data_IF_992997095147
#
_entry.id   IF_992997095147
#
_cell.length_a   1.000
_cell.length_b   1.000
_cell.length_c   1.000
_cell.angle_alpha   90.00
_cell.angle_beta   90.00
_cell.angle_gamma   90.00
#
_symmetry.space_group_name_H-M   'P 1'
#
loop_
_entity.id
_entity.type
_entity.pdbx_description
1 polymer ?
#
# COMPACT_ATOMS: atom_id res chain seq x y z
N UNK A 1 -17.44 -17.29 -45.62
CA UNK A 1 -17.60 -18.04 -44.91
C UNK A 1 -18.69 -17.86 -43.78
N UNK A 2 -20.16 -18.55 -43.78
CA UNK A 2 -20.69 -17.81 -42.10
C UNK A 2 -20.01 -18.48 -40.96
N UNK A 3 -19.88 -18.01 -39.91
CA UNK A 3 -19.08 -18.32 -38.75
C UNK A 3 -20.23 -18.94 -37.87
N UNK A 4 -20.54 -20.35 -37.63
CA UNK A 4 -21.58 -20.88 -36.29
C UNK A 4 -21.92 -20.21 -35.41
N UNK A 5 -23.29 -19.52 -35.30
CA UNK A 5 -23.67 -18.74 -34.39
C UNK A 5 -23.58 -19.53 -33.40
N UNK A 6 -23.47 -21.13 -32.59
CA UNK A 6 -23.15 -21.41 -31.73
C UNK A 6 -22.00 -21.60 -30.94
N UNK A 7 -20.99 -21.28 -32.49
CA UNK A 7 -19.41 -20.73 -31.67
C UNK A 7 -18.82 -19.26 -31.28
N UNK A 8 -19.80 -18.57 -32.02
CA UNK A 8 -19.42 -17.24 -31.34
C UNK A 8 -20.04 -17.15 -30.03
N UNK A 9 -21.57 -17.45 -29.73
CA UNK A 9 -21.84 -17.50 -28.43
C UNK A 9 -20.96 -18.39 -27.53
N UNK A 10 -20.33 -19.38 -27.54
CA UNK A 10 -19.28 -19.82 -26.73
C UNK A 10 -17.62 -19.18 -26.68
N UNK A 11 -17.96 -18.70 -27.47
CA UNK A 11 -16.55 -17.64 -27.44
C UNK A 11 -16.41 -16.81 -26.73
N UNK A 12 -17.85 -16.02 -26.96
CA UNK A 12 -18.03 -14.74 -26.06
C UNK A 12 -17.93 -15.48 -24.39
N UNK A 13 -18.89 -16.47 -24.13
CA UNK A 13 -18.48 -17.03 -22.76
C UNK A 13 -17.21 -17.31 -21.94
N UNK A 14 -16.43 -17.55 -23.24
CA UNK A 14 -15.07 -18.11 -22.62
C UNK A 14 -14.07 -16.77 -22.41
N UNK A 15 -14.28 -15.72 -22.91
CA UNK A 15 -14.10 -14.38 -22.97
C UNK A 15 -13.90 -13.99 -21.29
N UNK A 16 -15.79 -13.91 -21.22
CA UNK A 16 -16.46 -13.74 -19.99
C UNK A 16 -15.30 -14.26 -18.77
N UNK A 17 -15.39 -15.78 -18.89
CA UNK A 17 -14.12 -16.30 -18.14
C UNK A 17 -12.86 -16.14 -17.93
N UNK A 18 -12.42 -15.79 -18.61
CA UNK A 18 -11.04 -15.13 -18.77
C UNK A 18 -11.42 -13.57 -18.24
N UNK A 19 -12.27 -12.85 -18.39
CA UNK A 19 -12.10 -11.77 -17.61
C UNK A 19 -12.29 -11.98 -15.63
N UNK A 20 -12.91 -13.21 -15.62
CA UNK A 20 -13.37 -13.05 -14.15
C UNK A 20 -12.03 -13.75 -13.48
N UNK A 21 -11.42 -14.79 -14.41
CA UNK A 21 -10.44 -15.32 -13.97
C UNK A 21 -9.39 -13.72 -13.49
N UNK A 22 -9.14 -13.48 -14.23
CA UNK A 22 -8.48 -11.83 -14.42
C UNK A 22 -8.47 -10.97 -13.50
N UNK A 23 -9.96 -10.76 -12.53
CA UNK A 23 -10.39 -9.95 -11.81
C UNK A 23 -10.46 -10.75 -10.04
N UNK A 24 -10.23 -11.64 -10.47
CA UNK A 24 -9.99 -13.04 -9.48
C UNK A 24 -9.15 -12.72 -8.07
N UNK A 25 -8.06 -11.99 -8.71
CA UNK A 25 -6.94 -11.97 -7.60
C UNK A 25 -6.90 -10.29 -7.27
N UNK A 26 -7.83 -9.46 -7.69
CA UNK A 26 -8.32 -8.14 -6.92
C UNK A 26 -8.82 -8.20 -6.49
N UNK A 27 -8.78 -7.67 -5.21
CA UNK A 27 -9.54 -7.92 -3.86
C UNK A 27 -11.44 -7.27 -4.29
N UNK A 28 -10.75 -6.39 -5.25
CA UNK A 28 -12.91 -6.04 -5.72
C UNK A 28 -13.70 -6.82 -5.47
N UNK A 29 -12.87 -8.44 -5.96
CA UNK A 29 -13.95 -9.18 -6.15
C UNK A 29 -14.16 -9.78 -4.97
N UNK A 30 -13.62 -10.36 -3.94
CA UNK A 30 -13.77 -11.02 -2.62
C UNK A 30 -14.83 -10.63 -1.97
N UNK A 31 -15.29 -9.42 -1.30
CA UNK A 31 -16.60 -8.86 -1.01
C UNK A 31 -17.99 -8.97 -1.71
N UNK A 32 -18.12 -9.29 -3.06
CA UNK A 32 -19.48 -9.26 -3.53
C UNK A 32 -19.39 -10.54 -4.96
N UNK A 33 -18.62 -11.40 -4.56
CA UNK A 33 -18.69 -12.49 -6.06
C UNK A 33 -20.01 -12.57 -6.80
N UNK A 34 -21.10 -13.16 -5.67
CA UNK A 34 -22.29 -13.58 -6.60
C UNK A 34 -22.38 -11.93 -7.71
N UNK A 35 -22.63 -10.91 -6.41
CA UNK A 35 -23.27 -10.17 -7.87
C UNK A 35 -22.25 -9.29 -8.99
N UNK A 36 -20.92 -9.32 -9.01
CA UNK A 36 -20.10 -9.60 -10.00
C UNK A 36 -20.18 -10.42 -10.94
N UNK A 37 -20.37 -12.03 -10.40
CA UNK A 37 -20.99 -12.99 -11.32
C UNK A 37 -22.08 -12.35 -12.26
N UNK A 38 -22.79 -11.63 -11.57
CA UNK A 38 -24.36 -11.74 -12.25
C UNK A 38 -24.01 -10.10 -13.48
N UNK A 39 -23.17 -9.72 -13.42
CA UNK A 39 -23.31 -8.55 -13.71
C UNK A 39 -21.86 -9.07 -15.09
N UNK A 40 -20.61 -10.22 -15.00
CA UNK A 40 -20.87 -10.55 -16.47
C UNK A 40 -21.65 -11.19 -16.95
N UNK A 41 -22.43 -12.03 -16.21
CA UNK A 41 -24.41 -12.97 -16.89
C UNK A 41 -24.97 -12.09 -17.44
N UNK A 42 -24.68 -10.60 -16.97
CA UNK A 42 -25.58 -9.51 -18.12
C UNK A 42 -25.15 -9.27 -18.66
N UNK A 43 -23.83 -8.87 -18.93
CA UNK A 43 -22.80 -9.15 -20.18
C UNK A 43 -22.69 -9.80 -21.39
N UNK A 44 -22.33 -10.96 -20.34
CA UNK A 44 -23.13 -11.63 -21.67
C UNK A 44 -24.55 -12.17 -22.67
N UNK A 45 -25.43 -11.98 -21.92
CA UNK A 45 -26.30 -11.52 -22.61
C UNK A 45 -26.85 -10.44 -23.38
N UNK A 46 -26.49 -9.21 -22.87
CA UNK A 46 -25.77 -8.18 -24.04
C UNK A 46 -25.06 -8.34 -25.35
N UNK A 47 -23.79 -9.38 -25.34
CA UNK A 47 -23.19 -9.37 -26.40
C UNK A 47 -24.38 -10.26 -27.25
N UNK A 48 -25.04 -11.40 -26.71
CA UNK A 48 -25.77 -12.51 -27.38
C UNK A 48 -27.01 -11.96 -27.84
N UNK A 49 -27.86 -10.48 -27.41
CA UNK A 49 -28.99 -9.51 -28.05
C UNK A 49 -28.47 -8.78 -28.74
N UNK A 50 -27.06 -8.12 -28.87
CA UNK A 50 -26.66 -7.40 -29.95
C UNK A 50 -25.94 -8.04 -30.97
N UNK A 51 -25.84 -9.33 -31.06
CA UNK A 51 -25.36 -10.12 -31.86
C UNK A 51 -26.98 -10.47 -33.18
N UNK A 52 -27.81 -10.44 -32.20
CA UNK A 52 -29.35 -11.45 -32.62
C UNK A 52 -30.23 -10.23 -33.27
N UNK A 53 -29.54 -8.72 -32.85
CA UNK A 53 -30.12 -7.20 -33.29
C UNK A 53 -29.53 -6.76 -34.45
N UNK A 54 -28.33 -6.65 -34.54
CA UNK A 54 -27.20 -7.03 -35.69
C UNK A 54 -26.63 -8.10 -36.13
N UNK A 55 -26.80 -8.24 -37.08
CA UNK A 55 -26.34 -9.81 -37.71
C UNK A 55 -25.16 -9.70 -38.34
N UNK A 56 -24.99 -8.15 -38.66
CA UNK A 56 -23.51 -7.58 -39.16
C UNK A 56 -22.17 -7.45 -38.42
N UNK A 57 -22.76 -7.54 -37.05
CA UNK A 57 -21.49 -8.15 -36.27
C UNK A 57 -20.66 -9.20 -35.94
N UNK A 58 -21.27 -10.08 -36.37
CA UNK A 58 -20.74 -11.24 -36.84
C UNK A 58 -20.38 -11.47 -38.01
N UNK A 59 -20.44 -10.64 -39.33
CA UNK A 59 -19.96 -10.58 -40.01
C UNK A 59 -18.39 -10.32 -40.43
N UNK A 60 -18.20 -8.89 -39.48
CA UNK A 60 -17.43 -8.42 -39.73
C UNK A 60 -16.41 -8.37 -38.26
N UNK A 61 -15.32 -8.87 -37.82
CA UNK A 61 -14.37 -9.34 -37.22
C UNK A 61 -13.96 -7.55 -36.39
N UNK A 62 -13.72 -6.83 -37.22
CA UNK A 62 -13.67 -5.88 -36.26
C UNK A 62 -14.84 -5.03 -35.40
N UNK A 63 -16.37 -5.38 -36.02
CA UNK A 63 -17.24 -4.79 -35.23
C UNK A 63 -17.64 -6.05 -34.40
N UNK A 64 -16.91 -6.98 -34.19
CA UNK A 64 -17.16 -7.95 -33.56
C UNK A 64 -16.30 -7.98 -32.04
N UNK A 65 -15.26 -7.37 -32.48
CA UNK A 65 -14.24 -7.01 -31.87
C UNK A 65 -14.37 -5.74 -30.53
N UNK A 66 -15.21 -4.80 -31.81
CA UNK A 66 -15.27 -3.45 -30.85
C UNK A 66 -16.39 -3.92 -29.67
N UNK A 67 -17.45 -4.78 -29.77
CA UNK A 67 -18.61 -5.34 -29.62
C UNK A 67 -17.69 -5.68 -28.15
N UNK A 68 -17.01 -6.71 -28.17
CA UNK A 68 -16.56 -7.62 -26.98
C UNK A 68 -15.95 -6.68 -26.46
N UNK A 69 -15.27 -5.36 -26.55
CA UNK A 69 -13.94 -4.53 -26.52
C UNK A 69 -14.97 -3.73 -25.44
N UNK A 70 -16.10 -3.21 -25.76
CA UNK A 70 -16.78 -1.68 -25.23
C UNK A 70 -17.72 -2.97 -23.83
N UNK A 71 -18.00 -4.14 -24.15
CA UNK A 71 -18.93 -4.64 -23.21
C UNK A 71 -18.44 -5.11 -22.08
N UNK A 72 -17.21 -5.98 -22.28
CA UNK A 72 -16.15 -6.03 -21.41
C UNK A 72 -16.34 -5.00 -20.22
N UNK A 73 -15.58 -3.58 -21.04
CA UNK A 73 -14.89 -2.10 -20.78
C UNK A 73 -16.25 -1.75 -19.46
N UNK A 74 -17.54 -1.88 -19.80
CA UNK A 74 -18.43 -1.59 -19.22
C UNK A 74 -18.63 -2.40 -17.83
N UNK A 75 -18.78 -3.61 -18.31
CA UNK A 75 -18.86 -4.70 -16.80
C UNK A 75 -17.39 -4.86 -16.34
N UNK A 76 -16.33 -4.54 -16.52
CA UNK A 76 -15.23 -4.19 -15.73
C UNK A 76 -15.00 -3.04 -15.21
N UNK A 77 -16.08 -1.89 -15.56
CA UNK A 77 -17.01 -0.57 -14.85
C UNK A 77 -17.12 -0.75 -13.83
N UNK A 78 -18.29 -1.23 -14.60
CA UNK A 78 -19.51 -1.79 -12.83
C UNK A 78 -19.23 -2.60 -11.81
N UNK A 79 -18.01 -3.54 -11.91
CA UNK A 79 -17.60 -4.09 -11.18
C UNK A 79 -16.24 -3.52 -10.25
N UNK A 80 -15.46 -2.50 -11.00
CA UNK A 80 -14.64 -1.45 -10.32
C UNK A 80 -14.94 -0.84 -9.65
N UNK A 81 -16.23 -0.04 -10.35
CA UNK A 81 -17.06 0.94 -9.75
C UNK A 81 -16.78 2.53 -9.67
N UNK A 82 -15.73 2.17 -10.60
CA UNK A 82 -14.25 3.78 -11.32
C UNK A 82 -14.15 3.54 -12.46
N UNK A 83 -14.90 4.87 -13.05
CA UNK A 83 -14.35 4.94 -14.55
C UNK A 83 -12.83 5.61 -14.44
N UNK A 84 -11.77 4.91 -14.83
CA UNK A 84 -9.93 5.39 -14.61
C UNK A 84 -9.31 4.50 -15.69
N UNK A 85 -8.08 5.04 -15.89
CA UNK A 85 -6.93 4.24 -16.65
C UNK A 85 -6.99 2.76 -16.40
N UNK A 86 -7.22 2.88 -15.18
CA UNK A 86 -7.04 1.60 -14.55
C UNK A 86 -8.09 0.15 -15.62
N UNK A 87 -9.20 1.15 -15.58
CA UNK A 87 -9.91 -0.35 -15.89
C UNK A 87 -10.05 -0.19 -17.20
N UNK A 88 -9.58 0.07 -18.36
CA UNK A 88 -9.56 0.31 -19.60
C UNK A 88 -8.32 -1.09 -19.72
N UNK A 89 -7.11 -0.25 -19.00
CA UNK A 89 -5.68 -1.69 -18.84
C UNK A 89 -6.57 -2.92 -18.15
N UNK A 90 -7.26 -2.90 -17.48
CA UNK A 90 -7.71 -4.41 -17.04
C UNK A 90 -8.03 -5.07 -18.29
N UNK A 91 -9.20 -4.13 -18.74
CA UNK A 91 -9.94 -4.77 -19.92
C UNK A 91 -9.15 -5.15 -21.16
N UNK A 92 -7.70 -4.89 -21.10
CA UNK A 92 -7.08 -4.75 -22.20
C UNK A 92 -6.16 -6.64 -22.20
N UNK A 93 -5.98 -6.57 -20.68
CA UNK A 93 -5.39 -7.71 -20.36
C UNK A 93 -6.54 -9.56 -21.13
N UNK A 94 -7.18 -9.19 -20.36
CA UNK A 94 -8.31 -10.60 -20.68
C UNK A 94 -8.03 -10.40 -22.09
N UNK A 95 -8.33 -9.92 -22.83
CA UNK A 95 -8.59 -9.76 -24.49
C UNK A 95 -7.51 -10.21 -25.08
N UNK A 96 -6.32 -9.53 -24.90
CA UNK A 96 -5.29 -10.16 -25.05
C UNK A 96 -4.87 -11.45 -25.31
N UNK A 97 -4.89 -12.04 -23.89
CA UNK A 97 -4.71 -13.36 -23.38
C UNK A 97 -5.87 -14.57 -24.25
N UNK A 98 -7.18 -14.35 -24.07
CA UNK A 98 -8.25 -14.66 -24.89
C UNK A 98 -7.47 -14.77 -26.50
N UNK A 99 -7.81 -13.55 -27.00
CA UNK A 99 -7.14 -13.78 -28.38
C UNK A 99 -5.58 -14.61 -28.87
N UNK A 100 -4.97 -14.59 -27.58
CA UNK A 100 -3.81 -15.89 -27.78
C UNK A 100 -4.54 -16.91 -27.68
N UNK A 101 -5.13 -17.37 -26.68
CA UNK A 101 -5.19 -18.83 -26.72
C UNK A 101 -6.79 -19.08 -27.89
N UNK A 102 -7.19 -18.54 -28.28
CA UNK A 102 -8.34 -19.02 -29.82
C UNK A 102 -7.41 -18.79 -30.57
N UNK A 103 -6.43 -18.44 -30.84
CA UNK A 103 -5.33 -18.48 -32.03
C UNK A 103 -4.74 -19.65 -32.25
N UNK A 104 -4.36 -19.94 -30.87
CA UNK A 104 -3.88 -21.51 -30.65
C UNK A 104 -4.61 -22.39 -30.59
N UNK A 105 -6.01 -22.53 -29.84
CA UNK A 105 -6.85 -23.43 -30.45
C UNK A 105 -6.96 -23.70 -32.08
N UNK A 106 -7.96 -22.24 -32.65
CA UNK A 106 -7.88 -22.60 -34.11
C UNK A 106 -7.09 -23.50 -35.01
N UNK A 107 -5.60 -22.82 -34.31
CA UNK A 107 -4.15 -23.84 -35.46
C UNK A 107 -4.45 -25.15 -34.96
N UNK A 108 -4.35 -25.24 -33.73
CA UNK A 108 -4.51 -27.00 -33.26
C UNK A 108 -5.41 -27.58 -33.67
N UNK A 109 -7.06 -26.74 -33.70
CA UNK A 109 -7.93 -27.64 -34.07
C UNK A 109 -7.68 -27.84 -35.75
N UNK A 110 -7.42 -26.97 -36.68
CA UNK A 110 -6.56 -27.33 -37.91
C UNK A 110 -6.12 -28.49 -38.41
N UNK A 111 -4.59 -28.59 -37.60
CA UNK A 111 -3.49 -29.67 -37.92
C UNK A 111 -4.25 -31.19 -37.39
N UNK A 112 -5.44 -31.18 -35.98
CA UNK A 112 -5.71 -32.06 -35.71
C UNK A 112 -6.59 -32.98 -36.31
N UNK A 113 -6.93 -33.80 -36.06
CA UNK A 113 -8.73 -35.00 -36.84
C UNK A 113 -9.53 -34.18 -36.27
N UNK A 114 -9.69 -33.57 -35.36
CA UNK A 114 -10.59 -33.23 -34.20
C UNK A 114 -11.83 -32.50 -35.45
N UNK A 115 -11.13 -31.45 -36.33
CA UNK A 115 -12.01 -30.96 -37.48
C UNK A 115 -13.07 -31.68 -38.03
N UNK A 116 -12.58 -33.33 -38.57
CA UNK A 116 -13.20 -34.47 -38.81
C UNK A 116 -14.80 -35.03 -37.56
N UNK A 117 -14.33 -34.92 -36.35
CA UNK A 117 -15.31 -35.38 -35.73
C UNK A 117 -16.59 -34.34 -35.28
N UNK A 118 -17.89 -35.28 -34.84
CA UNK A 118 -18.92 -34.37 -34.30
C UNK A 118 -19.02 -33.07 -33.72
N UNK A 119 -19.90 -32.21 -34.03
CA UNK A 119 -19.74 -30.45 -33.19
C UNK A 119 -20.02 -31.21 -31.78
N UNK A 120 -20.77 -31.23 -31.44
CA UNK A 120 -20.77 -31.71 -29.93
C UNK A 120 -19.02 -31.99 -29.64
N UNK A 121 -18.69 -33.08 -30.14
CA UNK A 121 -17.05 -33.50 -29.24
C UNK A 121 -16.12 -31.98 -29.78
N UNK A 122 -16.19 -31.90 -30.88
CA UNK A 122 -15.38 -30.21 -31.06
C UNK A 122 -15.78 -29.03 -30.13
N UNK A 123 -17.09 -29.23 -29.48
CA UNK A 123 -17.01 -28.14 -28.12
C UNK A 123 -16.25 -28.88 -27.20
N UNK A 124 -16.80 -29.81 -26.79
CA UNK A 124 -16.12 -30.61 -25.73
C UNK A 124 -14.59 -30.30 -25.77
N UNK A 125 -14.01 -30.68 -26.82
CA UNK A 125 -12.53 -30.45 -26.88
C UNK A 125 -11.84 -29.04 -26.82
N UNK A 126 -12.96 -28.33 -27.09
CA UNK A 126 -12.85 -26.61 -26.53
C UNK A 126 -12.50 -25.97 -25.58
N UNK A 127 -13.95 -26.89 -24.64
CA UNK A 127 -13.84 -26.34 -23.11
C UNK A 127 -13.03 -27.06 -22.53
N UNK A 128 -12.42 -28.28 -22.76
CA UNK A 128 -11.27 -28.87 -22.10
C UNK A 128 -9.99 -27.93 -21.80
N UNK A 129 -9.72 -27.51 -23.47
CA UNK A 129 -8.22 -26.47 -24.00
C UNK A 129 -8.36 -25.67 -23.45
N UNK A 130 -9.78 -24.92 -23.39
CA UNK A 130 -9.58 -23.53 -22.31
C UNK A 130 -9.84 -23.69 -21.12
N UNK A 131 -9.93 -24.84 -20.47
CA UNK A 131 -10.23 -24.80 -19.02
C UNK A 131 -8.15 -24.96 -18.63
N UNK A 132 -8.23 -26.32 -19.42
CA UNK A 132 -6.38 -26.34 -19.40
C UNK A 132 -5.76 -25.14 -19.24
N UNK A 133 -5.84 -23.97 -20.36
CA UNK A 133 -5.29 -22.98 -20.75
C UNK A 133 -5.42 -22.39 -19.26
N UNK A 134 -6.94 -22.16 -19.24
CA UNK A 134 -7.24 -21.31 -18.05
C UNK A 134 -6.24 -21.39 -16.62
N UNK A 135 -6.63 -22.52 -16.35
CA UNK A 135 -5.87 -23.35 -15.21
C UNK A 135 -3.77 -23.07 -15.14
N UNK A 136 -3.41 -23.44 -16.70
CA UNK A 136 -2.37 -23.47 -16.61
C UNK A 136 -1.94 -21.36 -16.38
N UNK A 137 -2.75 -20.79 -17.01
CA UNK A 137 -2.86 -19.24 -16.09
C UNK A 137 -2.94 -18.69 -14.97
N UNK A 138 -4.22 -19.36 -14.49
CA UNK A 138 -4.08 -18.66 -12.79
C UNK A 138 -3.22 -19.68 -11.91
N UNK A 139 -2.26 -20.51 -12.27
CA UNK A 139 -1.10 -21.09 -11.49
C UNK A 139 0.28 -19.97 -12.01
N UNK A 140 0.41 -19.48 -12.99
CA UNK A 140 1.49 -19.07 -13.74
C UNK A 140 1.21 -17.17 -13.34
N UNK A 141 0.70 -16.82 -14.43
CA UNK A 141 0.29 -15.23 -14.40
C UNK A 141 -0.83 -14.42 -13.34
N UNK A 142 -1.57 -15.42 -13.08
CA UNK A 142 -2.34 -14.57 -12.12
C UNK A 142 -1.60 -14.83 -10.56
N UNK A 143 -0.69 -15.61 -10.09
CA UNK A 143 0.00 -15.75 -9.29
C UNK A 143 0.57 -14.35 -8.89
N UNK A 144 0.93 -13.79 -10.57
CA UNK A 144 2.14 -12.46 -10.33
C UNK A 144 1.29 -11.43 -9.90
N UNK A 145 -0.15 -11.22 -10.37
CA UNK A 145 -0.83 -10.04 -10.47
C UNK A 145 -1.04 -9.61 -9.02
N UNK A 146 -0.94 -8.24 -8.61
CA UNK A 146 -1.29 -7.24 -7.21
C UNK A 146 -2.18 -7.82 -6.34
N UNK A 147 -2.17 -8.11 -5.07
CA UNK A 147 -3.10 -8.66 -4.59
C UNK A 147 -4.38 -7.62 -4.04
N UNK A 148 -3.40 -6.05 -4.38
CA UNK A 148 -3.65 -5.14 -3.19
C UNK A 148 -4.60 -4.10 -3.68
N UNK A 149 -5.60 -4.76 -5.04
CA UNK A 149 -6.49 -3.05 -5.58
C UNK A 149 -6.39 -3.43 -6.91
N UNK A 150 -6.75 -2.44 -7.73
CA UNK A 150 -6.36 -2.15 -8.98
C UNK A 150 -5.09 -1.97 -9.65
N UNK A 151 -4.91 -2.14 -10.79
CA UNK A 151 -3.14 -1.81 -10.87
C UNK A 151 -3.38 0.05 -11.18
N UNK A 152 -2.58 0.71 -10.38
CA UNK A 152 -2.55 1.88 -10.41
C UNK A 152 -1.89 2.47 -11.63
N UNK A 153 -2.36 1.95 -12.81
CA UNK A 153 -2.44 2.46 -14.18
C UNK A 153 -2.48 3.93 -14.98
N UNK A 154 -1.79 4.96 -15.00
CA UNK A 154 -1.53 5.82 -15.47
C UNK A 154 -1.78 5.91 -16.77
N UNK A 155 -1.98 7.39 -17.24
CA UNK A 155 -2.13 7.06 -18.96
C UNK A 155 -1.48 6.56 -19.99
N UNK A 156 0.38 6.81 -19.68
CA UNK A 156 1.16 6.03 -20.25
C UNK A 156 1.13 4.73 -20.34
N UNK A 157 0.95 3.97 -19.31
CA UNK A 157 0.55 2.63 -19.36
C UNK A 157 -0.57 2.10 -19.69
N UNK A 158 -1.60 2.64 -19.90
CA UNK A 158 -2.94 2.39 -20.30
C UNK A 158 -2.66 2.18 -21.56
N UNK A 159 -1.96 3.68 -22.16
CA UNK A 159 -1.73 4.21 -24.01
C UNK A 159 -0.56 2.97 -24.49
N UNK A 160 0.54 2.84 -24.11
CA UNK A 160 1.22 1.48 -24.41
C UNK A 160 0.46 -0.04 -23.98
N UNK A 161 -0.60 -0.10 -23.35
CA UNK A 161 -1.44 -1.12 -23.49
C UNK A 161 -2.08 -1.52 -25.10
N UNK A 162 -2.54 -0.32 -24.74
CA UNK A 162 -3.85 -0.09 -25.90
C UNK A 162 -2.97 -0.59 -27.37
N UNK A 163 -1.72 -0.19 -27.23
CA UNK A 163 -0.95 -0.20 -28.72
C UNK A 163 -0.81 -1.65 -29.07
N UNK A 164 -0.45 -2.52 -28.11
CA UNK A 164 -0.10 -3.88 -27.81
C UNK A 164 -1.42 -4.23 -28.38
N UNK A 165 -2.87 -3.99 -27.76
CA UNK A 165 -4.38 -4.31 -28.02
C UNK A 165 -4.10 -4.57 -29.48
N UNK A 166 -4.06 -3.11 -30.19
CA UNK A 166 -3.78 -2.80 -31.80
C UNK A 166 -3.48 -3.60 -32.47
N UNK A 167 -1.73 -4.51 -32.23
CA UNK A 167 -1.13 -4.99 -32.60
C UNK A 167 -1.51 -6.66 -32.24
N UNK A 168 -2.47 -6.98 -31.42
CA UNK A 168 -2.79 -8.26 -31.03
C UNK A 168 -3.79 -8.45 -31.86
N UNK A 169 -4.52 -7.62 -32.27
CA UNK A 169 -5.85 -7.84 -32.98
C UNK A 169 -5.60 -7.51 -34.53
N UNK A 170 -4.72 -7.00 -35.11
CA UNK A 170 -4.05 -6.58 -36.79
C UNK A 170 -3.58 -8.39 -37.09
N UNK A 171 -2.72 -8.93 -35.69
CA UNK A 171 -2.62 -9.94 -35.78
C UNK A 171 -3.56 -11.37 -35.89
N UNK A 172 -4.74 -11.03 -35.42
CA UNK A 172 -5.90 -11.76 -34.87
C UNK A 172 -6.84 -11.68 -36.39
N UNK A 173 -7.04 -10.48 -37.13
CA UNK A 173 -7.22 -9.83 -37.86
C UNK A 173 -6.87 -10.62 -38.97
N UNK A 174 -5.37 -10.81 -39.57
CA UNK A 174 -4.67 -11.48 -40.68
C UNK A 174 -4.64 -12.63 -40.99
N UNK A 175 -4.77 -13.19 -39.19
CA UNK A 175 -5.04 -15.08 -39.08
C UNK A 175 -6.11 -15.24 -39.60
N UNK A 176 -7.46 -14.80 -39.38
CA UNK A 176 -8.47 -15.05 -40.39
C UNK A 176 -8.40 -15.27 -41.24
N UNK A 177 -8.28 -13.67 -42.31
CA UNK A 177 -8.42 -13.47 -43.53
C UNK A 177 -7.60 -14.48 -44.47
N UNK A 178 -6.35 -15.06 -43.91
CA UNK A 178 -5.33 -15.78 -44.27
C UNK A 178 -5.86 -17.60 -44.36
N UNK A 179 -6.68 -17.70 -43.99
CA UNK A 179 -7.53 -19.06 -43.49
C UNK A 179 -7.13 -19.84 -42.46
N UNK A 180 -6.40 -19.12 -41.07
CA UNK A 180 -5.43 -19.57 -40.67
C UNK A 180 -4.41 -20.13 -40.82
N UNK A 181 -3.50 -20.23 -41.89
CA UNK A 181 -2.14 -20.72 -42.47
C UNK A 181 -1.04 -19.98 -41.71
N UNK A 182 -1.42 -18.73 -40.94
CA UNK A 182 -0.35 -17.94 -40.08
C UNK A 182 0.41 -18.37 -39.23
N UNK A 183 0.96 -18.98 -38.89
CA UNK A 183 1.99 -19.57 -37.79
C UNK A 183 2.87 -18.45 -37.03
N UNK A 184 2.82 -17.41 -38.14
CA UNK A 184 3.09 -15.98 -37.99
C UNK A 184 2.23 -15.06 -36.97
N UNK A 185 0.97 -15.40 -36.18
CA UNK A 185 -0.08 -15.31 -36.32
C UNK A 185 0.01 -15.07 -34.82
N UNK A 186 0.39 -16.64 -34.74
CA UNK A 186 0.02 -17.33 -33.34
C UNK A 186 1.89 -16.59 -32.04
N UNK A 187 3.06 -16.53 -32.88
CA UNK A 187 3.84 -15.49 -32.45
C UNK A 187 3.56 -14.32 -31.99
N UNK A 188 3.42 -13.73 -32.75
CA UNK A 188 3.16 -12.33 -32.35
C UNK A 188 1.97 -11.87 -31.51
N UNK A 189 1.25 -12.98 -31.24
CA UNK A 189 0.21 -13.17 -30.11
C UNK A 189 0.88 -13.70 -28.69
N UNK A 190 2.28 -15.04 -28.87
CA UNK A 190 2.74 -15.01 -27.64
C UNK A 190 3.62 -13.64 -27.43
N UNK A 191 4.22 -13.21 -28.24
CA UNK A 191 4.83 -11.82 -27.99
C UNK A 191 4.00 -10.99 -27.40
N UNK A 192 2.75 -10.32 -27.77
CA UNK A 192 2.07 -9.30 -27.29
C UNK A 192 1.96 -10.12 -25.46
N UNK A 193 1.71 -11.03 -25.49
CA UNK A 193 0.98 -11.57 -23.93
C UNK A 193 2.56 -11.19 -22.68
N UNK A 194 3.47 -11.75 -23.95
CA UNK A 194 4.77 -11.77 -23.13
C UNK A 194 5.74 -10.50 -22.92
N UNK A 195 5.43 -8.88 -23.79
CA UNK A 195 5.21 -8.04 -23.49
C UNK A 195 4.66 -7.32 -22.76
N UNK A 196 3.63 -7.55 -22.58
CA UNK A 196 2.14 -6.78 -21.03
C UNK A 196 2.88 -7.51 -20.35
N UNK A 197 3.49 -8.99 -19.72
CA UNK A 197 4.06 -9.39 -18.68
C UNK A 197 4.85 -8.72 -18.57
N UNK A 198 6.07 -8.22 -19.49
CA UNK A 198 7.21 -7.61 -18.88
C UNK A 198 7.21 -6.00 -18.71
N UNK A 199 5.99 -5.56 -19.40
CA UNK A 199 5.63 -4.61 -18.82
C UNK A 199 5.07 -4.19 -17.70
N UNK A 200 4.87 -4.95 -16.83
CA UNK A 200 4.01 -5.20 -15.72
C UNK A 200 4.85 -5.54 -14.92
N UNK A 201 5.83 -6.15 -14.85
CA UNK A 201 7.37 -6.46 -13.99
C UNK A 201 8.25 -4.77 -14.12
N UNK A 202 8.39 -4.53 -14.73
CA UNK A 202 9.42 -3.42 -15.18
C UNK A 202 8.51 -2.31 -14.21
N UNK A 203 7.55 -2.13 -14.36
CA UNK A 203 6.16 -1.06 -13.62
C UNK A 203 6.41 -1.37 -12.17
N UNK A 204 6.12 -2.74 -11.58
CA UNK A 204 6.34 -3.14 -10.01
C UNK A 204 7.50 -3.01 -9.72
N UNK A 205 8.63 -3.41 -10.42
CA UNK A 205 10.03 -2.82 -9.96
C UNK A 205 10.65 -1.34 -9.55
N UNK A 206 9.67 -0.35 -10.60
CA UNK A 206 9.96 0.98 -10.66
C UNK A 206 9.28 1.87 -9.03
N UNK A 207 7.68 0.98 -8.99
CA UNK A 207 7.00 1.34 -7.62
C UNK A 207 8.07 0.72 -6.79
N UNK A 208 8.61 0.05 -6.40
CA UNK A 208 9.18 -0.60 -5.51
C UNK A 208 10.45 0.26 -4.92
N UNK A 209 11.32 0.23 -6.17
CA UNK A 209 12.40 1.50 -6.48
C UNK A 209 11.50 3.16 -5.79
N UNK A 210 10.80 3.17 -6.00
CA UNK A 210 10.20 4.87 -5.63
C UNK A 210 9.73 4.66 -4.33
N UNK A 211 9.50 3.47 -3.54
CA UNK A 211 9.00 3.32 -2.60
C UNK A 211 10.37 3.15 -1.62
N UNK A 212 11.58 2.66 -1.73
CA UNK A 212 12.76 2.44 -1.76
C UNK A 212 13.85 4.01 -1.41
N UNK A 213 13.35 4.96 -2.39
CA UNK A 213 14.06 6.02 -2.34
C UNK A 213 13.48 7.27 -1.69
N UNK A 214 11.81 6.89 -1.42
CA UNK A 214 11.01 7.53 -0.70
C UNK A 214 11.58 7.20 0.89
N UNK A 215 11.57 6.14 1.07
CA UNK A 215 12.14 5.64 2.63
C UNK A 215 13.39 6.23 3.46
N UNK A 216 14.47 6.16 2.08
CA UNK A 216 15.65 6.52 2.32
C UNK A 216 15.87 7.79 2.58
N UNK A 217 14.75 8.74 1.91
CA UNK A 217 14.80 10.31 2.14
C UNK A 217 14.40 10.29 3.24
N UNK A 218 13.37 10.17 3.90
CA UNK A 218 12.67 10.30 5.04
C UNK A 218 14.03 9.88 6.82
N UNK A 219 14.60 8.34 6.54
CA UNK A 219 15.74 8.21 7.09
C UNK A 219 16.79 9.14 7.11
N UNK A 220 17.43 9.70 6.62
CA UNK A 220 17.99 10.60 5.95
C UNK A 220 17.62 11.84 6.50
N UNK A 221 16.18 12.51 6.75
CA UNK A 221 15.77 13.62 7.15
C UNK A 221 15.76 12.90 8.95
N UNK A 222 15.50 12.24 9.20
CA UNK A 222 15.42 11.22 10.72
C UNK A 222 16.63 11.53 11.02
N UNK A 223 17.84 11.38 10.30
CA UNK A 223 19.02 11.50 11.05
C UNK A 223 19.70 12.68 11.18
N UNK A 224 19.27 13.73 10.36
CA UNK A 224 19.81 15.05 10.15
C UNK A 224 18.54 15.06 11.47
N UNK A 225 17.94 15.29 11.76
CA UNK A 225 16.82 15.46 13.27
C UNK A 225 18.00 15.16 14.27
N UNK A 226 17.99 14.00 14.37
CA UNK A 226 18.86 13.45 15.52
C UNK A 226 20.25 14.18 15.51
N UNK A 227 20.95 14.47 14.78
CA UNK A 227 22.50 15.05 14.96
C UNK A 227 21.79 16.56 15.40
N UNK A 228 20.56 17.15 14.91
CA UNK A 228 20.53 18.66 15.19
C UNK A 228 20.40 18.56 16.64
N UNK A 229 19.56 17.88 17.25
CA UNK A 229 18.81 17.83 18.44
C UNK A 229 20.11 17.27 19.47
N UNK A 230 21.25 16.51 19.21
CA UNK A 230 22.16 16.36 19.75
C UNK A 230 23.25 17.33 19.51
N UNK A 231 23.37 18.03 19.07
CA UNK A 231 24.35 19.36 19.50
C UNK A 231 23.52 20.14 19.64
N UNK A 232 22.06 20.55 20.11
CA UNK A 232 21.29 21.39 21.02
C UNK A 232 21.55 20.82 22.08
N UNK A 233 21.57 19.33 22.57
CA UNK A 233 21.48 18.72 23.69
C UNK A 233 23.12 19.26 24.26
N UNK A 234 24.06 19.36 23.62
CA UNK A 234 25.57 19.23 24.22
C UNK A 234 25.46 21.24 24.54
N UNK A 235 24.41 21.70 23.81
CA UNK A 235 24.92 23.47 23.84
C UNK A 235 24.07 23.83 25.41
N UNK A 236 22.97 22.54 25.85
CA UNK A 236 21.92 23.15 26.94
C UNK A 236 22.87 21.93 28.25
N UNK A 237 23.63 21.26 27.92
CA UNK A 237 24.31 20.79 28.75
C UNK A 237 25.66 21.78 29.56
N UNK A 238 26.26 22.20 28.28
CA UNK A 238 27.60 23.65 28.78
C UNK A 238 26.91 24.23 29.56
N UNK A 239 25.62 24.75 28.70
CA UNK A 239 24.66 26.51 29.93
C UNK A 239 24.64 25.76 31.53
N UNK A 240 23.87 24.32 31.12
CA UNK A 240 23.65 23.56 32.79
C UNK A 240 25.07 23.54 33.63
N UNK A 241 25.69 23.35 33.23
CA UNK A 241 27.13 23.38 33.71
C UNK A 241 27.47 24.66 34.35
N UNK A 242 27.74 25.68 33.41
CA UNK A 242 27.90 27.08 33.48
C UNK A 242 26.84 27.72 34.59
N UNK A 243 25.99 27.46 34.71
CA UNK A 243 24.66 28.00 35.51
C UNK A 243 24.97 27.20 37.22
N UNK A 244 25.69 25.78 37.15
CA UNK A 244 26.00 25.27 38.46
C UNK A 244 27.40 25.91 38.92
N UNK A 245 28.37 26.71 38.32
CA UNK A 245 29.12 27.25 38.91
C UNK A 245 28.89 29.05 39.26
N UNK A 246 27.60 29.68 38.65
CA UNK A 246 26.99 30.64 38.90
C UNK A 246 26.45 30.69 40.03
N UNK A 247 25.45 29.71 40.32
CA UNK A 247 24.90 28.91 41.69
C UNK A 247 26.03 29.37 43.20
N UNK A 248 26.73 28.14 42.63
CA UNK A 248 28.15 28.07 43.74
C UNK A 248 28.65 30.05 43.79
N UNK A 249 29.02 30.54 42.71
CA UNK A 249 29.78 31.99 42.92
C UNK A 249 28.46 32.75 44.32
N UNK A 250 27.60 32.77 43.80
CA UNK A 250 26.12 33.14 44.35
C UNK A 250 26.39 32.97 46.05
N UNK A 251 27.07 32.20 46.52
CA UNK A 251 27.52 31.25 47.40
C UNK A 251 28.11 32.24 49.25
N UNK A 252 29.19 33.29 48.15
CA UNK A 252 29.74 34.39 48.25
C UNK A 252 29.70 35.37 48.41
N UNK A 253 28.48 35.89 47.94
CA UNK A 253 27.80 37.21 47.85
C UNK A 253 27.67 37.46 49.10
N UNK A 254 28.09 38.61 49.85
CA UNK A 254 27.89 39.15 51.01
C UNK A 254 26.33 40.01 51.57
N UNK A 255 25.83 40.52 50.20
CA UNK A 255 25.07 41.54 50.48
C UNK A 255 23.35 40.87 49.53
N UNK A 256 22.59 40.72 51.12
CA UNK A 256 21.49 39.96 50.94
C UNK A 256 20.53 40.12 49.86
N UNK A 257 20.51 41.58 49.49
CA UNK A 257 19.70 42.07 48.37
C UNK A 257 20.15 41.87 47.12
N UNK A 258 21.30 41.94 46.57
CA UNK A 258 21.89 41.59 45.08
C UNK A 258 22.37 39.96 45.13
N UNK A 259 21.66 39.37 46.26
CA UNK A 259 21.71 37.63 46.28
C UNK A 259 20.62 37.25 46.06
N UNK A 260 19.34 37.96 46.47
CA UNK A 260 18.29 37.62 46.30
C UNK A 260 17.51 37.79 44.63
N UNK A 261 17.98 39.13 44.00
CA UNK A 261 18.12 39.33 42.84
C UNK A 261 18.81 38.31 41.84
N UNK A 262 19.68 38.19 42.25
CA UNK A 262 20.48 37.21 40.83
C UNK A 262 20.16 35.52 41.59
N UNK A 263 19.62 35.17 42.52
CA UNK A 263 18.31 33.85 42.63
C UNK A 263 17.23 33.99 41.95
N UNK A 264 16.65 34.90 41.50
CA UNK A 264 15.19 35.06 41.01
C UNK A 264 15.92 35.16 39.43
N UNK A 265 16.88 36.07 39.03
CA UNK A 265 17.38 35.95 37.46
C UNK A 265 17.96 34.22 37.33
N UNK A 266 18.10 33.72 38.08
CA UNK A 266 19.04 32.26 38.31
C UNK A 266 17.42 31.22 38.53
N UNK A 267 16.43 30.99 38.88
CA UNK A 267 15.42 30.15 39.07
C UNK A 267 14.47 30.07 37.83
N UNK A 268 14.50 31.70 37.16
CA UNK A 268 13.86 31.66 36.09
C UNK A 268 14.93 31.08 34.94
N UNK A 269 15.90 31.05 34.99
CA UNK A 269 16.58 30.10 33.72
C UNK A 269 16.66 28.62 34.04
N UNK A 270 16.90 28.33 35.55
CA UNK A 270 16.95 26.90 35.71
C UNK A 270 15.65 25.80 35.33
N UNK A 271 14.17 26.75 35.57
CA UNK A 271 12.71 26.36 34.86
C UNK A 271 13.04 25.31 33.83
N UNK A 272 14.01 25.50 32.98
CA UNK A 272 14.00 25.55 31.39
C UNK A 272 14.63 24.29 31.75
N UNK A 273 15.89 23.38 32.44
CA UNK A 273 16.69 22.22 32.62
C UNK A 273 15.78 21.78 33.75
N UNK A 274 14.61 22.05 34.44
CA UNK A 274 14.43 20.45 35.59
C UNK A 274 13.52 19.76 34.04
N UNK A 275 13.18 20.14 33.25
CA UNK A 275 12.35 19.06 32.21
C UNK A 275 13.74 17.79 31.51
N UNK A 276 15.25 17.96 32.19
CA UNK A 276 15.58 17.01 31.11
C UNK A 276 15.58 15.37 32.57
N UNK A 277 15.01 14.74 31.03
CA UNK A 277 14.77 13.15 31.40
C UNK A 277 15.91 12.49 31.40
N UNK A 278 15.96 11.60 32.39
CA UNK A 278 17.64 10.33 32.23
C UNK A 278 16.87 9.45 32.58
N UNK A 279 16.83 8.54 31.43
CA UNK A 279 16.25 7.00 31.01
C UNK A 279 17.79 6.12 31.69
N UNK A 280 18.87 6.74 31.35
CA UNK A 280 19.83 5.76 31.36
C UNK A 280 19.98 5.35 30.16
N UNK A 281 19.82 6.07 28.86
CA UNK A 281 20.24 5.84 27.35
C UNK A 281 20.43 7.35 26.74
N UNK A 282 21.45 7.59 26.37
CA UNK A 282 21.95 8.73 25.79
C UNK A 282 20.80 9.19 24.62
N UNK A 283 20.45 8.62 23.78
CA UNK A 283 19.66 8.67 22.90
C UNK A 283 18.34 8.79 23.02
N UNK A 284 17.60 8.38 24.26
CA UNK A 284 16.25 8.46 24.57
C UNK A 284 16.38 9.74 25.41
N UNK A 285 17.23 9.88 26.19
CA UNK A 285 17.54 11.14 26.74
C UNK A 285 17.37 12.51 25.91
N UNK A 286 17.90 12.38 25.26
CA UNK A 286 18.47 13.87 24.59
C UNK A 286 17.26 13.94 23.86
N UNK A 287 16.22 12.65 22.83
CA UNK A 287 14.52 12.94 22.62
C UNK A 287 13.76 13.29 23.58
N UNK A 288 13.33 12.93 24.68
CA UNK A 288 13.05 13.15 25.64
C UNK A 288 12.94 14.29 26.43
N UNK A 289 14.06 14.80 26.18
CA UNK A 289 13.87 16.41 26.94
C UNK A 289 13.53 17.29 25.90
N UNK A 290 14.16 16.75 24.74
CA UNK A 290 13.28 18.23 23.72
C UNK A 290 12.01 17.59 22.96
N UNK A 291 11.25 16.56 23.70
CA UNK A 291 9.93 16.09 23.22
C UNK A 291 9.28 16.98 24.52
N UNK A 292 10.09 16.87 25.94
CA UNK A 292 9.26 17.76 27.21
C UNK A 292 9.21 19.14 27.33
N UNK A 293 10.19 19.97 26.61
CA UNK A 293 9.95 21.00 26.19
C UNK A 293 9.16 21.51 25.40
N UNK A 294 9.11 20.92 24.43
CA UNK A 294 7.60 21.21 23.40
C UNK A 294 6.29 20.89 24.38
N UNK A 295 6.23 19.79 24.98
CA UNK A 295 4.88 19.08 25.77
C UNK A 295 4.67 20.91 26.50
N UNK A 296 5.93 21.03 27.49
CA UNK A 296 5.89 22.02 28.35
C UNK A 296 5.28 23.30 28.10
N UNK A 297 5.61 23.89 26.65
CA UNK A 297 5.41 25.21 25.93
C UNK A 297 3.86 24.96 25.48
N UNK A 298 3.30 23.84 24.90
CA UNK A 298 1.63 23.34 24.81
C UNK A 298 0.65 23.16 26.01
N UNK A 299 1.36 23.49 27.21
CA UNK A 299 0.48 22.97 27.85
C UNK A 299 0.17 21.38 27.95
N UNK A 300 1.01 20.87 27.89
CA UNK A 300 1.17 19.33 27.80
C UNK A 300 1.71 18.46 28.87
N UNK A 301 0.88 17.26 29.43
CA UNK A 301 1.70 16.47 30.44
C UNK A 301 2.74 15.35 30.20
N UNK A 302 3.78 15.04 30.00
CA UNK A 302 4.15 13.92 29.92
C UNK A 302 4.73 13.14 30.89
N UNK A 303 4.49 11.91 30.79
CA UNK A 303 4.94 11.37 32.57
C UNK A 303 5.64 9.95 31.35
N UNK A 304 6.90 9.58 32.33
CA UNK A 304 7.74 8.66 31.76
C UNK A 304 8.23 7.64 32.96
N UNK A 305 7.86 6.25 32.32
CA UNK A 305 8.12 5.42 33.07
C UNK A 305 9.26 4.44 32.58
N UNK A 306 10.11 4.65 32.54
CA UNK A 306 11.28 4.23 31.30
C UNK A 306 12.68 3.80 32.02
N UNK A 307 13.11 2.84 31.80
CA UNK A 307 13.94 2.07 31.94
C UNK A 307 14.82 2.18 30.38
N UNK A 308 15.96 3.16 30.17
CA UNK A 308 16.29 3.14 28.77
C UNK A 308 18.00 2.62 28.96
N UNK A 309 18.44 1.67 29.56
CA UNK A 309 19.20 0.69 29.47
C UNK A 309 18.30 -0.67 28.60
N UNK A 310 17.50 -0.53 28.99
CA UNK A 310 16.98 -2.21 28.34
C UNK A 310 16.60 -1.93 26.30
N UNK A 311 16.92 -0.92 26.27
CA UNK A 311 16.97 -0.38 24.50
C UNK A 311 18.43 -0.50 24.03
N UNK A 312 19.64 -0.84 24.93
CA UNK A 312 20.68 -0.88 24.36
C UNK A 312 21.26 -1.60 23.21
N UNK A 313 20.00 -2.66 22.52
CA UNK A 313 20.24 -3.56 21.38
C UNK A 313 20.04 -3.42 20.11
N UNK A 314 18.93 -1.89 20.77
CA UNK A 314 18.41 -1.30 19.14
C UNK A 314 19.68 -0.16 18.76
N UNK A 315 19.34 -0.17 17.28
CA UNK A 315 19.97 0.69 16.92
C UNK A 315 19.66 2.44 17.26
N UNK A 316 20.49 2.98 17.29
CA UNK A 316 20.53 4.79 17.60
C UNK A 316 19.38 5.40 17.04
N UNK A 317 19.00 5.11 15.64
CA UNK A 317 18.08 6.03 14.80
C UNK A 317 16.91 5.19 14.89
N UNK A 318 16.95 3.78 15.40
CA UNK A 318 15.56 3.21 15.70
C UNK A 318 15.09 3.49 16.35
N UNK A 319 15.85 3.68 17.69
CA UNK A 319 15.29 4.67 19.04
C UNK A 319 14.58 5.69 18.78
N UNK A 320 15.64 6.88 18.38
CA UNK A 320 15.12 7.89 18.04
C UNK A 320 13.73 7.60 17.58
N UNK A 321 13.78 7.03 15.70
CA UNK A 321 12.88 6.88 15.11
C UNK A 321 11.66 6.88 15.63
N UNK A 322 11.64 5.60 16.35
CA UNK A 322 10.45 4.60 17.24
C UNK A 322 9.84 5.87 17.94
N UNK A 323 10.46 6.08 18.71
CA UNK A 323 9.92 7.17 20.22
C UNK A 323 9.23 8.24 19.71
N UNK A 324 10.53 8.86 18.63
CA UNK A 324 9.95 10.14 18.00
C UNK A 324 8.20 10.33 17.45
N UNK A 325 8.30 9.24 16.30
CA UNK A 325 7.10 8.73 15.79
C UNK A 325 5.74 8.84 16.67
N UNK A 326 6.13 8.22 17.53
CA UNK A 326 5.00 7.77 18.39
C UNK A 326 4.82 9.05 19.44
N UNK A 327 5.32 10.33 19.81
CA UNK A 327 5.28 11.07 20.66
C UNK A 327 5.11 12.08 19.88
N UNK A 328 5.26 12.38 18.72
CA UNK A 328 4.88 13.10 17.57
C UNK A 328 3.11 13.01 17.42
N UNK A 329 3.07 11.98 16.69
CA UNK A 329 1.67 11.38 17.23
C UNK A 329 0.83 11.65 18.36
N UNK A 330 1.10 11.05 19.52
CA UNK A 330 0.48 11.58 20.70
C UNK A 330 0.33 13.45 20.91
N UNK A 331 1.14 13.70 20.77
CA UNK A 331 1.57 15.46 20.61
C UNK A 331 0.35 16.58 20.06
N UNK A 332 0.03 15.70 18.84
CA UNK A 332 -0.78 16.46 17.66
C UNK A 332 -2.45 15.91 17.95
N UNK A 333 -2.34 15.07 18.79
CA UNK A 333 -3.87 14.13 19.26
C UNK A 333 -4.44 15.50 20.17
N UNK A 334 -3.41 15.74 20.95
CA UNK A 334 -3.51 15.84 22.89
C UNK A 334 -3.97 17.38 22.71
N UNK A 335 -2.87 18.20 21.84
CA UNK A 335 -2.62 19.68 21.51
C UNK A 335 -4.21 20.25 21.06
N UNK A 336 -5.28 19.27 20.56
CA UNK A 336 -6.65 19.81 20.04
C UNK A 336 -7.90 19.69 21.18
N UNK A 337 -7.31 19.38 22.46
CA UNK A 337 -8.11 19.39 23.53
C UNK A 337 -7.84 20.72 24.38
N UNK A 338 -9.06 20.88 24.32
CA UNK A 338 -9.33 22.82 25.22
C UNK A 338 -8.76 22.49 26.75
N UNK A 339 -9.52 21.64 27.38
CA UNK A 339 -9.18 20.83 28.53
C UNK A 339 -7.57 20.63 28.76
N UNK A 340 -7.15 20.96 30.07
CA UNK A 340 -5.47 20.99 29.91
C UNK A 340 -5.72 19.50 30.80
N UNK A 341 -6.88 19.39 31.13
CA UNK A 341 -6.21 17.86 32.04
C UNK A 341 -6.15 16.54 31.14
N UNK A 342 -6.79 17.32 30.06
CA UNK A 342 -6.65 16.31 29.04
C UNK A 342 -5.57 15.57 28.28
N UNK A 343 -4.81 17.02 28.86
CA UNK A 343 -3.65 16.63 27.64
C UNK A 343 -2.67 16.20 28.29
N UNK A 344 -2.59 15.07 28.19
CA UNK A 344 -1.11 14.01 28.63
C UNK A 344 -1.31 12.81 27.79
N UNK A 345 0.15 12.70 28.01
CA UNK A 345 1.12 11.26 27.11
C UNK A 345 1.48 10.86 28.16
N UNK A 346 1.32 9.10 28.16
CA UNK A 346 2.15 8.45 29.33
C UNK A 346 2.40 7.34 28.62
N UNK A 347 3.98 7.54 28.90
CA UNK A 347 5.55 6.62 28.48
C UNK A 347 5.87 5.77 28.92
N UNK A 348 5.81 4.04 28.63
CA UNK A 348 6.47 2.91 29.54
C UNK A 348 7.44 2.21 28.76
N UNK A 349 8.01 1.87 29.46
CA UNK A 349 8.96 1.29 28.71
C UNK A 349 9.37 0.01 29.85
N UNK A 350 9.14 -1.06 29.75
CA UNK A 350 9.52 -2.06 31.10
C UNK A 350 9.54 -3.78 30.23
N UNK A 351 10.29 -4.58 30.72
CA UNK A 351 10.77 -6.07 30.61
C UNK A 351 9.68 -6.40 30.94
N UNK A 352 8.94 -7.70 30.30
CA UNK A 352 7.70 -8.45 30.98
C UNK A 352 8.37 -9.81 30.00
N UNK A 353 8.44 -10.79 31.12
CA UNK A 353 8.99 -12.42 30.88
C UNK A 353 10.32 -12.25 29.41
N UNK A 354 9.83 -12.43 28.42
CA UNK A 354 11.65 -12.41 27.44
C UNK A 354 11.12 -11.15 26.30
N UNK A 355 9.83 -10.17 26.87
CA UNK A 355 9.73 -9.30 25.95
C UNK A 355 9.79 -7.65 26.65
N UNK A 356 10.84 -7.27 25.59
CA UNK A 356 10.77 -5.99 26.25
C UNK A 356 9.01 -4.98 25.71
N UNK A 357 8.35 -3.85 26.22
CA UNK A 357 6.81 -3.57 26.11
C UNK A 357 7.02 -2.52 26.12
N UNK A 358 7.00 -1.74 25.06
CA UNK A 358 7.07 -0.40 25.03
C UNK A 358 5.37 0.27 24.96
N UNK A 359 5.05 1.13 25.98
CA UNK A 359 3.22 1.34 25.50
C UNK A 359 3.90 3.14 25.44
N UNK A 360 2.71 3.97 24.50
CA UNK A 360 2.27 4.85 24.38
C UNK A 360 1.08 5.28 24.65
N UNK A 361 0.35 6.40 25.91
CA UNK A 361 -0.87 6.27 26.10
C UNK A 361 -0.98 7.33 25.76
N UNK A 362 -2.39 8.13 24.83
CA UNK A 362 -2.97 9.17 25.43
C UNK A 362 -4.25 10.00 25.02
N UNK A 363 -5.06 10.33 25.49
CA UNK A 363 -6.46 10.78 25.46
C UNK A 363 -7.04 10.72 24.31
N UNK A 364 -8.06 10.35 23.16
CA UNK A 364 -8.54 10.89 21.99
C UNK A 364 -10.16 11.32 21.97
N UNK A 365 -10.47 12.41 21.14
CA UNK A 365 -11.74 12.81 21.22
C UNK A 365 -12.97 11.47 20.65
N UNK A 366 -12.39 10.55 19.55
CA UNK A 366 -12.83 9.75 19.04
C UNK A 366 -12.08 8.59 18.57
N UNK A 367 -12.96 7.54 18.35
CA UNK A 367 -12.06 6.34 18.21
C UNK A 367 -11.83 6.52 16.44
N UNK A 368 -10.71 5.92 16.32
CA UNK A 368 -10.07 6.04 14.61
C UNK A 368 -10.93 4.72 14.21
N UNK A 369 -10.84 4.94 12.53
CA UNK A 369 -11.15 3.78 11.83
C UNK A 369 -9.94 3.46 12.03
N UNK A 370 -9.73 1.74 11.30
CA UNK A 370 -9.19 1.09 11.19
C UNK A 370 -8.82 0.30 9.86
N UNK A 371 -7.74 0.44 9.38
CA UNK A 371 -7.32 -0.18 7.85
C UNK A 371 -6.40 -1.51 8.22
N UNK A 372 -6.16 -2.46 7.46
CA UNK A 372 -5.15 -3.35 8.01
C UNK A 372 -4.50 -3.05 9.19
N UNK A 373 -5.12 -3.62 10.49
CA UNK A 373 -4.97 -3.56 11.69
C UNK A 373 -4.46 -1.79 11.90
N UNK A 374 -4.09 -0.88 10.91
CA UNK A 374 -3.79 0.71 11.69
C UNK A 374 -4.45 1.67 11.70
N UNK A 375 -5.02 2.54 12.44
CA UNK A 375 -5.80 3.27 12.02
C UNK A 375 -5.31 4.04 10.87
N UNK A 376 -7.09 4.72 10.19
CA UNK A 376 -6.78 5.44 9.10
C UNK A 376 -6.14 7.22 9.30
N UNK A 377 -5.62 7.46 8.37
CA UNK A 377 -4.83 9.24 8.60
C UNK A 377 -6.35 10.06 8.94
N UNK A 378 -6.23 11.05 9.54
CA UNK A 378 -7.44 11.27 9.53
C UNK A 378 -7.24 13.11 8.94
N UNK A 379 -6.07 13.15 8.62
CA UNK A 379 -5.59 14.29 7.47
C UNK A 379 -5.64 14.18 6.06
N UNK A 380 -6.35 15.55 5.49
CA UNK A 380 -6.67 14.91 3.87
C UNK A 380 -5.46 15.10 3.05
N UNK A 381 -4.38 15.30 3.42
CA UNK A 381 -3.27 15.56 2.86
C UNK A 381 -2.31 14.35 3.14
N UNK A 382 -2.34 13.51 2.12
CA UNK A 382 -2.61 11.74 2.37
C UNK A 382 -1.30 11.13 1.78
N UNK A 383 -0.15 12.10 1.14
CA UNK A 383 1.46 12.61 1.14
C UNK A 383 2.12 12.35 2.33
N UNK A 384 2.11 12.56 3.23
CA UNK A 384 2.55 12.61 4.65
C UNK A 384 2.35 12.00 5.80
N UNK A 385 0.86 11.44 6.14
CA UNK A 385 0.17 11.10 6.89
C UNK A 385 0.19 9.47 7.02
N UNK A 386 0.03 9.04 7.93
CA UNK A 386 0.43 7.59 7.98
C UNK A 386 1.41 6.51 8.18
N UNK A 387 2.58 7.62 7.77
CA UNK A 387 3.81 7.15 7.69
C UNK A 387 4.34 6.77 8.97
N UNK A 388 4.08 7.30 9.95
CA UNK A 388 4.81 7.15 11.40
C UNK A 388 4.67 5.77 11.91
N UNK A 389 3.45 5.39 12.00
CA UNK A 389 2.70 3.92 12.41
C UNK A 389 3.23 3.07 11.33
N UNK A 390 3.70 3.24 10.10
CA UNK A 390 4.03 2.43 9.80
C UNK A 390 5.68 1.90 9.64
N UNK A 391 6.59 3.08 10.16
CA UNK A 391 7.68 2.86 10.62
C UNK A 391 7.87 2.78 11.64
N UNK A 392 7.36 2.83 12.54
CA UNK A 392 7.08 2.10 13.86
C UNK A 392 7.07 0.62 13.90
N UNK A 393 5.99 0.31 12.69
CA UNK A 393 5.97 -1.12 12.59
C UNK A 393 7.01 -1.98 11.93
N UNK A 394 7.80 -1.26 11.52
CA UNK A 394 9.06 -1.71 10.27
C UNK A 394 9.91 -2.01 11.30
N UNK A 395 10.35 -0.79 11.96
CA UNK A 395 11.48 -0.77 13.50
C UNK A 395 11.07 -2.16 13.85
N UNK A 396 9.38 -2.44 14.85
CA UNK A 396 9.43 -3.60 15.47
C UNK A 396 9.38 -4.97 14.88
N UNK A 397 9.28 -4.77 13.47
CA UNK A 397 9.59 -5.97 12.73
C UNK A 397 11.03 -6.56 12.24
N UNK A 398 11.67 -5.41 12.28
CA UNK A 398 13.56 -5.34 12.15
C UNK A 398 13.97 -5.87 12.90
N UNK A 399 13.47 -5.93 14.92
CA UNK A 399 14.05 -6.62 16.00
C UNK A 399 13.35 -8.02 16.02
N UNK A 400 12.19 -8.54 15.36
CA UNK A 400 11.35 -9.70 15.40
C UNK A 400 10.11 -9.61 16.03
N UNK A 401 9.48 -8.11 16.46
CA UNK A 401 8.32 -7.89 17.11
C UNK A 401 7.43 -7.35 16.48
N UNK A 402 6.42 -6.92 17.15
CA UNK A 402 5.20 -6.36 16.39
C UNK A 402 4.34 -5.05 17.46
N UNK A 403 3.21 -5.07 16.67
CA UNK A 403 2.85 -3.50 17.55
C UNK A 403 1.41 -3.86 17.30
N UNK A 404 0.80 -3.15 18.56
CA UNK A 404 -0.45 -3.73 18.69
C UNK A 404 -0.95 -2.18 18.90
N UNK A 405 -2.76 -1.98 18.45
CA UNK A 405 -3.06 -0.26 18.58
C UNK A 405 -4.37 -0.70 19.53
N UNK A 406 -4.71 -0.15 20.49
CA UNK A 406 -6.17 -0.58 21.27
C UNK A 406 -6.76 0.89 21.39
N UNK A 407 -7.83 1.14 21.90
CA UNK A 407 -8.41 2.11 22.41
C UNK A 407 -9.50 1.65 23.35
N UNK A 408 -8.96 2.15 24.27
CA UNK A 408 -9.44 1.81 26.09
C UNK A 408 -9.77 2.41 26.83
N UNK A 409 -10.92 3.08 27.26
CA UNK A 409 -11.04 4.24 28.29
C UNK A 409 -11.04 5.89 27.61
N UNK A 410 -11.28 6.03 26.50
CA UNK A 410 -10.83 7.24 25.72
C UNK A 410 -9.50 7.14 25.51
N UNK A 411 -8.93 6.30 25.89
CA UNK A 411 -7.30 6.68 25.44
C UNK A 411 -6.44 5.76 24.28
N UNK A 412 -6.20 6.38 23.18
CA UNK A 412 -5.14 5.40 22.47
C UNK A 412 -4.27 5.28 23.02
N UNK A 413 -4.15 3.66 22.59
CA UNK A 413 -2.76 2.84 22.92
C UNK A 413 -2.20 2.38 21.98
N UNK A 414 -0.77 2.79 21.78
CA UNK A 414 -0.25 1.92 20.92
C UNK A 414 1.25 1.26 21.62
N UNK A 415 1.29 -0.43 21.21
CA UNK A 415 2.30 -0.94 22.17
C UNK A 415 3.19 -1.65 21.20
N UNK A 416 4.27 -1.50 21.58
CA UNK A 416 5.29 -2.42 21.00
C UNK A 416 5.91 -3.72 21.69
N UNK A 417 6.09 -4.80 21.18
CA UNK A 417 6.37 -5.61 21.78
C UNK A 417 7.47 -6.04 21.41
N UNK A 418 8.60 -6.17 21.43
CA UNK A 418 10.45 -6.66 21.06
C UNK A 418 10.86 -7.70 21.85
N UNK A 419 11.50 -9.02 20.83
CA UNK A 419 11.80 -10.11 21.82
C UNK A 419 13.45 -9.40 22.22
N UNK A 420 13.29 -9.82 23.74
CA UNK A 420 14.76 -9.86 24.59
C UNK A 420 15.31 -11.14 24.48
N UNK A 421 16.63 -10.91 23.54
CA UNK A 421 17.27 -12.11 23.92
C UNK A 421 18.00 -12.19 24.63
#
# INVERSE_FOLDING_TARGET
>A
MVRDFGIMIFQDFLLLVCVYLFLMPLHVMEKKKIKNGLILCGAWCVMLAARLLIPAIGEHLIAEFFMRFVITMIAVGLISKKISWEMIYCTVWPLIVYHCINIIWNSLHRVSAIEQQPRVLQYLFSLLFFAAMYLLLSITLFRWLPRNGFYQAGPRRTLSAAAVLFLSLFSYYNFYQNRGESNLAVLVQLYCVTFLYLQAELFKKSEVKQEYALMERMWYQQKKQYEIAKDQMQVIDRKCHDLKYQVAAMRHIENPAEREKNLKELEQSIRIYDSIVKTGNEILDTLLSEKSLICEARDITMHCVIDGKKLFFMDSIDIYALFGNAIDNAIECVEKFSEKEMRFIDICVAEKQHFLYIRFSNPIERAPEYEDDLPKPTKKNKQYHGIGLKSIRHIAEKYGGDISVSTEMNCFNLEVLLPVK
#
